data_IF_465808646498
#
_entry.id   IF_465808646498
#
_cell.length_a   1.000
_cell.length_b   1.000
_cell.length_c   1.000
_cell.angle_alpha   90.00
_cell.angle_beta   90.00
_cell.angle_gamma   90.00
#
_symmetry.space_group_name_H-M   'P 1'
#
loop_
_entity.id
_entity.type
_entity.pdbx_description
1 polymer ?
#
# COMPACT_ATOMS: atom_id res chain seq x y z
N UNK A 1 9.49 -17.38 -9.52
CA UNK A 1 8.69 -18.71 -9.14
C UNK A 1 8.55 -19.71 -10.01
N UNK A 2 9.27 -19.98 -11.30
CA UNK A 2 9.77 -21.15 -11.66
C UNK A 2 10.80 -21.88 -10.88
N UNK A 3 11.65 -20.93 -10.90
CA UNK A 3 13.14 -21.54 -10.36
C UNK A 3 12.75 -22.15 -8.95
N UNK A 4 11.82 -21.34 -7.77
CA UNK A 4 11.17 -21.83 -6.39
C UNK A 4 10.34 -23.26 -6.80
N UNK A 5 10.07 -23.30 -7.52
CA UNK A 5 8.99 -24.71 -8.43
C UNK A 5 10.12 -25.89 -8.63
N UNK A 6 11.29 -25.57 -9.23
CA UNK A 6 12.39 -26.37 -9.78
C UNK A 6 12.55 -26.92 -8.75
N UNK A 7 13.02 -25.99 -7.90
CA UNK A 7 13.85 -26.36 -6.44
C UNK A 7 13.47 -27.11 -5.53
N UNK A 8 12.06 -27.17 -5.70
CA UNK A 8 11.03 -27.60 -4.46
C UNK A 8 10.49 -29.40 -5.00
N UNK A 9 10.33 -29.17 -6.31
CA UNK A 9 9.35 -30.37 -7.17
C UNK A 9 8.06 -30.27 -6.43
N UNK A 10 7.46 -29.75 -5.98
CA UNK A 10 5.59 -29.73 -6.10
C UNK A 10 5.54 -28.75 -6.37
N UNK A 11 3.89 -28.88 -6.67
CA UNK A 11 3.25 -27.88 -7.18
C UNK A 11 2.53 -26.89 -5.93
N UNK A 12 2.32 -25.87 -5.50
CA UNK A 12 2.07 -25.07 -4.76
C UNK A 12 0.76 -25.26 -4.55
N UNK A 13 -0.46 -25.42 -3.62
CA UNK A 13 -1.84 -25.77 -3.43
C UNK A 13 -2.44 -24.16 -3.68
N UNK A 14 -1.67 -23.16 -3.24
CA UNK A 14 -2.40 -22.04 -3.33
C UNK A 14 -0.95 -20.81 -3.47
N UNK A 15 -1.27 -19.69 -3.65
CA UNK A 15 -0.79 -18.36 -3.87
C UNK A 15 -1.26 -17.40 -2.81
N UNK A 16 -0.53 -16.44 -2.18
CA UNK A 16 -0.66 -15.40 -1.32
C UNK A 16 -0.09 -14.21 -2.41
N UNK A 17 -0.64 -13.16 -2.32
CA UNK A 17 0.11 -12.06 -2.75
C UNK A 17 0.56 -11.46 -1.68
N UNK A 18 1.31 -10.48 -1.90
CA UNK A 18 1.81 -9.62 -0.58
C UNK A 18 2.61 -8.39 -1.70
N UNK A 19 2.51 -7.08 -1.62
CA UNK A 19 2.94 -6.14 -1.73
C UNK A 19 2.91 -4.26 -1.36
N UNK A 20 4.15 -3.75 -1.71
CA UNK A 20 3.95 -2.48 -1.32
C UNK A 20 3.04 -2.00 -1.81
N UNK A 21 2.41 -1.11 -0.49
CA UNK A 21 0.95 -0.50 -1.05
C UNK A 21 1.14 1.47 -1.82
N UNK A 22 0.02 1.49 -2.33
CA UNK A 22 -0.25 2.65 -2.66
C UNK A 22 0.53 3.12 -3.93
N UNK A 23 1.25 1.72 -4.39
CA UNK A 23 2.49 2.63 -5.95
C UNK A 23 0.55 1.88 -6.58
N UNK A 24 0.56 2.79 -7.67
CA UNK A 24 -0.59 3.07 -8.87
C UNK A 24 0.12 2.09 -9.82
N UNK A 25 -0.37 1.62 -10.68
CA UNK A 25 -0.15 1.00 -12.00
C UNK A 25 -1.68 1.30 -13.04
N UNK A 26 -0.91 1.83 -14.21
CA UNK A 26 -2.28 1.97 -15.17
C UNK A 26 -2.21 1.05 -16.08
N UNK A 27 -3.10 0.23 -16.82
CA UNK A 27 -3.10 -0.49 -18.14
C UNK A 27 -4.25 -0.73 -18.75
N UNK A 28 -4.18 -0.86 -19.82
CA UNK A 28 -5.64 -1.70 -20.90
C UNK A 28 -5.88 -3.01 -20.43
N UNK A 29 -7.18 -2.98 -20.12
CA UNK A 29 -8.06 -4.22 -19.79
C UNK A 29 -7.82 -5.34 -21.61
N UNK A 30 -7.63 -4.66 -22.79
CA UNK A 30 -7.41 -5.53 -23.55
C UNK A 30 -6.90 -6.11 -24.28
N UNK A 31 -5.67 -5.17 -24.02
CA UNK A 31 -4.14 -5.54 -24.18
C UNK A 31 -3.25 -6.19 -23.06
N UNK A 32 -3.79 -6.20 -21.82
CA UNK A 32 -3.03 -6.12 -20.66
C UNK A 32 -1.39 -5.69 -21.04
N UNK A 33 -1.69 -4.42 -21.69
CA UNK A 33 -0.25 -3.76 -21.62
C UNK A 33 -0.28 -2.75 -20.57
N UNK A 34 0.89 -2.27 -19.58
CA UNK A 34 0.64 -0.76 -19.27
C UNK A 34 0.55 0.38 -20.19
N UNK A 35 0.15 1.60 -19.79
CA UNK A 35 -0.07 2.52 -20.38
C UNK A 35 0.77 3.73 -19.89
N UNK A 36 1.24 3.39 -18.62
CA UNK A 36 2.26 4.67 -18.19
C UNK A 36 3.12 3.40 -17.13
N UNK A 37 4.15 4.45 -17.04
CA UNK A 37 5.28 3.96 -16.15
C UNK A 37 4.30 4.16 -14.69
N UNK A 38 4.32 3.22 -13.83
CA UNK A 38 4.34 2.90 -12.40
C UNK A 38 4.43 4.28 -11.06
N UNK A 39 3.68 4.91 -11.00
CA UNK A 39 3.94 5.91 -9.48
C UNK A 39 3.95 5.36 -8.48
N UNK A 40 5.72 5.31 -8.22
CA UNK A 40 5.32 4.73 -6.39
C UNK A 40 5.27 5.38 -5.26
N UNK A 41 4.88 4.35 -4.51
CA UNK A 41 4.37 4.93 -3.04
C UNK A 41 5.13 6.53 -2.91
N UNK A 42 6.46 6.61 -3.31
CA UNK A 42 7.27 7.83 -2.25
C UNK A 42 7.54 8.85 -3.62
N UNK A 43 6.60 8.79 -5.00
CA UNK A 43 6.25 9.50 -5.92
C UNK A 43 5.90 11.16 -5.57
N UNK A 44 6.03 11.99 -5.09
CA UNK A 44 6.03 13.34 -4.53
C UNK A 44 5.48 14.45 -5.34
N UNK A 45 5.11 14.01 -6.82
CA UNK A 45 4.82 14.90 -7.77
C UNK A 45 3.31 15.15 -7.86
N UNK A 46 2.60 15.01 -7.07
CA UNK A 46 1.02 15.58 -6.68
C UNK A 46 0.93 16.24 -5.74
N UNK A 47 2.07 16.85 -4.28
CA UNK A 47 1.93 17.55 -3.25
C UNK A 47 1.56 18.87 -3.70
N UNK A 48 1.49 19.30 -4.94
CA UNK A 48 0.70 20.95 -4.85
C UNK A 48 -0.84 20.35 -4.62
N UNK A 49 -0.99 19.56 -5.99
CA UNK A 49 -2.71 19.09 -5.26
C UNK A 49 -3.36 18.43 -3.89
N UNK A 50 -2.53 17.80 -3.22
CA UNK A 50 -2.78 17.93 -1.96
C UNK A 50 -2.85 19.12 -1.26
N UNK A 51 -1.98 20.00 -1.33
CA UNK A 51 -2.30 21.34 -0.80
C UNK A 51 -3.22 22.11 -1.20
N UNK A 52 -3.49 22.38 -2.23
CA UNK A 52 -4.79 22.74 -3.03
C UNK A 52 -6.16 22.13 -2.34
N UNK A 53 -6.12 20.98 -2.13
CA UNK A 53 -7.37 20.28 -1.51
C UNK A 53 -7.30 20.51 -0.19
N UNK A 54 -6.64 20.17 0.47
CA UNK A 54 -6.26 21.35 2.10
C UNK A 54 -6.84 22.40 2.25
N UNK A 55 -7.22 23.38 0.99
CA UNK A 55 -7.59 24.24 1.51
C UNK A 55 -8.96 24.53 1.49
N UNK A 56 -9.78 23.51 1.16
CA UNK A 56 -11.01 22.99 0.53
C UNK A 56 -11.51 22.08 2.07
N UNK A 57 -13.00 22.51 2.67
CA UNK A 57 -13.42 21.52 3.38
C UNK A 57 -13.16 20.10 3.09
N UNK A 58 -12.59 19.33 2.33
CA UNK A 58 -12.68 17.97 1.81
C UNK A 58 -11.76 17.22 2.51
N UNK A 59 -10.94 17.86 3.58
CA UNK A 59 -10.22 16.70 4.59
C UNK A 59 -10.57 16.26 6.01
N UNK A 60 -11.46 16.99 6.25
CA UNK A 60 -12.78 16.12 7.49
C UNK A 60 -13.05 15.04 6.75
N UNK A 61 -14.05 15.26 5.36
CA UNK A 61 -14.17 14.08 5.10
C UNK A 61 -13.46 12.55 4.71
N UNK A 62 -12.45 13.16 3.83
CA UNK A 62 -11.12 11.99 3.60
C UNK A 62 -10.61 11.42 5.06
N UNK A 63 -10.39 12.27 6.48
CA UNK A 63 -10.67 11.49 7.09
C UNK A 63 -11.12 10.08 7.65
N UNK A 64 -12.39 11.13 8.03
CA UNK A 64 -13.26 10.22 8.50
C UNK A 64 -13.83 8.70 7.29
N UNK A 65 -14.02 8.92 6.16
CA UNK A 65 -14.30 8.18 5.16
C UNK A 65 -12.87 7.06 4.59
N UNK A 66 -12.14 7.83 4.99
CA UNK A 66 -11.12 6.40 4.53
C UNK A 66 -9.98 6.18 5.50
N UNK A 67 -9.83 7.01 7.01
CA UNK A 67 -8.59 7.13 7.54
C UNK A 67 -7.85 7.61 7.38
N UNK A 68 -7.46 8.54 6.20
CA UNK A 68 -5.99 8.48 5.76
C UNK A 68 -6.32 10.56 5.58
N UNK A 69 -5.12 11.22 5.52
CA UNK A 69 -4.78 12.32 5.35
C UNK A 69 -4.60 12.70 4.15
N UNK A 70 -4.52 14.14 3.59
CA UNK A 70 -4.37 14.67 2.15
C UNK A 70 -2.56 14.37 2.04
N UNK A 71 -1.91 13.63 1.64
CA UNK A 71 -1.00 13.24 0.87
C UNK A 71 -0.70 12.99 0.22
N UNK A 72 0.44 13.62 -1.29
CA UNK A 72 0.99 12.46 -2.43
C UNK A 72 1.32 11.08 -2.13
N UNK A 73 1.82 10.89 -0.65
CA UNK A 73 1.56 9.10 -0.42
C UNK A 73 0.88 8.15 -0.74
N UNK A 74 -0.79 8.72 -0.80
CA UNK A 74 -1.91 7.84 -1.36
C UNK A 74 -1.67 8.10 -3.18
N UNK A 75 -2.52 6.80 -3.33
CA UNK A 75 -2.87 6.86 -4.55
C UNK A 75 -3.96 7.78 -5.00
N UNK A 76 -5.09 7.95 -4.92
CA UNK A 76 -6.09 9.06 -5.52
C UNK A 76 -5.44 10.02 -6.15
N UNK A 77 -4.76 10.78 -5.48
CA UNK A 77 -4.11 12.12 -6.53
C UNK A 77 -3.10 11.67 -7.66
N UNK A 78 -2.41 10.60 -7.55
CA UNK A 78 -1.37 10.02 -8.32
C UNK A 78 -2.41 9.68 -9.70
N UNK A 79 -3.67 8.38 -9.44
CA UNK A 79 -4.50 8.52 -10.56
C UNK A 79 -5.16 9.84 -11.31
N UNK A 80 -5.40 10.56 -10.38
CA UNK A 80 -5.95 11.96 -11.16
C UNK A 80 -4.55 12.41 -11.77
N UNK A 81 -3.77 12.73 -11.44
CA UNK A 81 -2.10 12.92 -12.40
C UNK A 81 -1.88 12.45 -13.33
N UNK A 82 -2.61 10.88 -13.52
CA UNK A 82 -2.51 10.11 -14.92
C UNK A 82 -3.45 10.42 -15.25
N UNK A 83 -4.11 10.77 -15.02
CA UNK A 83 -5.41 10.87 -16.60
C UNK A 83 -5.27 12.82 -16.88
N UNK A 84 -5.02 13.79 -16.06
CA UNK A 84 -4.47 15.29 -16.27
C UNK A 84 -3.85 15.62 -17.28
N UNK A 85 -2.61 14.52 -16.95
CA UNK A 85 -0.87 15.01 -16.99
C UNK A 85 -0.17 14.20 -17.64
N UNK A 86 -0.71 12.41 -17.15
CA UNK A 86 -0.03 11.66 -17.76
C UNK A 86 -0.73 11.19 -18.77
N UNK A 87 -1.26 12.11 -19.58
CA UNK A 87 -2.16 12.00 -20.66
C UNK A 87 -2.80 10.38 -20.84
N UNK A 88 -3.87 9.72 -20.32
CA UNK A 88 -4.14 8.86 -20.03
C UNK A 88 -6.24 9.15 -20.36
N UNK A 89 -6.25 9.00 -21.79
CA UNK A 89 -7.66 8.81 -22.03
C UNK A 89 -8.65 7.90 -21.16
N UNK A 90 -9.05 8.27 -20.27
CA UNK A 90 -10.21 7.63 -19.50
C UNK A 90 -10.90 7.12 -20.13
N UNK A 91 -10.89 5.23 -20.42
CA UNK A 91 -12.06 4.92 -20.90
C UNK A 91 -12.44 3.66 -20.00
N UNK A 92 -13.52 2.73 -20.46
CA UNK A 92 -13.76 1.26 -19.82
C UNK A 92 -12.65 0.76 -19.93
N UNK A 93 -12.12 0.20 -20.94
CA UNK A 93 -10.54 -0.40 -21.34
C UNK A 93 -9.40 0.11 -20.40
N UNK A 94 -9.29 1.23 -19.40
CA UNK A 94 -8.39 1.23 -18.55
C UNK A 94 -8.47 0.70 -17.42
N UNK A 95 -7.55 0.36 -16.54
CA UNK A 95 -7.47 0.11 -15.35
C UNK A 95 -6.33 0.49 -14.61
N UNK A 96 -7.21 1.30 -13.64
CA UNK A 96 -5.73 1.72 -12.44
C UNK A 96 -6.15 0.60 -11.27
N UNK A 97 -4.38 0.08 -10.48
CA UNK A 97 -5.01 -0.69 -9.24
C UNK A 97 -3.50 -0.24 -8.44
N UNK A 98 -3.53 -1.06 -7.68
CA UNK A 98 -2.14 -1.07 -6.81
C UNK A 98 -1.75 -2.22 -7.24
N UNK A 99 -0.15 -2.46 -6.78
CA UNK A 99 0.92 -3.66 -7.66
C UNK A 99 0.01 -5.32 -7.39
N UNK A 100 -0.55 -5.55 -6.06
CA UNK A 100 -1.62 -6.85 -6.19
C UNK A 100 -2.66 -7.03 -7.41
N UNK A 101 -3.33 -6.19 -7.57
CA UNK A 101 -4.55 -6.17 -8.71
C UNK A 101 -3.41 -6.47 -9.55
N UNK A 102 -2.64 -5.57 -10.29
CA UNK A 102 -1.54 -5.91 -11.43
C UNK A 102 -1.09 -7.30 -11.37
N UNK A 103 -0.46 -7.75 -10.47
CA UNK A 103 -0.04 -9.28 -10.57
C UNK A 103 -1.16 -10.27 -10.32
N UNK A 104 -2.04 -10.04 -9.87
CA UNK A 104 -3.47 -10.73 -10.20
C UNK A 104 -3.67 -11.01 -11.28
N UNK A 105 -3.61 -9.74 -12.06
CA UNK A 105 -4.22 -9.64 -13.55
C UNK A 105 -3.40 -10.23 -14.30
N UNK A 106 -1.73 -10.21 -14.07
CA UNK A 106 -1.16 -11.08 -15.19
C UNK A 106 -0.94 -12.68 -14.50
N UNK A 107 -1.29 -13.02 -13.62
CA UNK A 107 -1.52 -13.97 -13.17
C UNK A 107 -2.14 -15.23 -13.81
N UNK A 108 -3.66 -14.37 -13.74
CA UNK A 108 -4.81 -14.81 -14.31
C UNK A 108 -5.09 -14.51 -15.78
N UNK A 109 -4.31 -14.05 -16.53
CA UNK A 109 -4.17 -13.39 -17.79
C UNK A 109 -5.63 -12.54 -18.09
N UNK A 110 -5.98 -11.68 -17.10
CA UNK A 110 -6.65 -10.81 -17.44
C UNK A 110 -8.37 -11.66 -16.56
N UNK A 111 -8.51 -12.79 -15.99
CA UNK A 111 -10.19 -13.41 -15.75
C UNK A 111 -10.05 -12.60 -14.29
N UNK A 112 -9.13 -11.96 -13.54
CA UNK A 112 -9.42 -11.29 -12.32
C UNK A 112 -9.03 -10.10 -12.17
N UNK A 113 -9.64 -9.63 -11.78
CA UNK A 113 -9.16 -7.76 -11.66
C UNK A 113 -10.00 -7.53 -10.25
N UNK A 114 -9.34 -7.43 -9.37
CA UNK A 114 -9.81 -7.81 -8.12
C UNK A 114 -8.81 -6.98 -7.04
N UNK A 115 -8.59 -6.71 -5.70
CA UNK A 115 -7.82 -5.97 -4.84
C UNK A 115 -8.74 -6.62 -3.51
N UNK A 116 -8.18 -6.29 -1.80
CA UNK A 116 -8.15 -6.36 -1.31
C UNK A 116 -8.66 -5.41 -0.21
N UNK A 117 -9.09 -5.03 0.78
CA UNK A 117 -9.60 -4.07 1.48
C UNK A 117 -8.05 -3.39 1.94
N UNK A 118 -7.02 -4.01 2.76
CA UNK A 118 -5.89 -3.52 2.87
C UNK A 118 -4.95 -2.57 1.77
N UNK A 119 -4.91 -3.03 0.79
CA UNK A 119 -5.07 -2.26 -0.30
C UNK A 119 -5.91 -1.27 -0.80
N UNK A 120 -7.04 -1.49 -0.73
CA UNK A 120 -8.22 -0.79 -1.32
C UNK A 120 -7.75 0.71 -0.40
N UNK A 121 -7.73 0.09 1.03
CA UNK A 121 -7.82 1.60 2.10
C UNK A 121 -6.69 2.11 2.22
N UNK A 122 -5.54 2.26 1.21
CA UNK A 122 -4.53 3.04 1.27
C UNK A 122 -4.91 4.09 -0.13
N UNK A 123 -5.79 3.88 -0.69
CA UNK A 123 -5.85 4.65 -2.12
C UNK A 123 -6.51 6.08 -1.91
N UNK A 124 -6.73 6.54 -0.95
CA UNK A 124 -7.72 7.48 -0.31
C UNK A 124 -9.05 7.66 -1.31
N UNK A 125 -9.23 6.58 -1.40
CA UNK A 125 -10.87 6.54 -2.67
C UNK A 125 -11.97 5.41 -1.73
N UNK A 126 -11.82 4.89 -0.92
CA UNK A 126 -12.11 3.71 -0.46
C UNK A 126 -12.82 4.34 1.23
N UNK A 127 -13.77 3.53 1.31
CA UNK A 127 -14.78 3.73 2.64
C UNK A 127 -14.51 2.95 3.14
N UNK A 128 -13.78 2.79 4.24
CA UNK A 128 -13.07 1.91 5.12
C UNK A 128 -14.30 1.54 6.57
N UNK A 129 -15.15 1.65 6.65
CA UNK A 129 -16.01 1.38 7.22
C UNK A 129 -17.51 0.82 6.41
N UNK A 130 -18.13 0.79 5.13
CA UNK A 130 -18.35 1.01 4.35
C UNK A 130 -18.31 -0.41 3.61
N UNK A 131 -17.14 -0.53 3.53
CA UNK A 131 -16.12 -1.55 2.46
C UNK A 131 -16.42 -1.19 1.20
N UNK A 132 -16.30 -0.55 0.47
CA UNK A 132 -16.17 0.29 -0.76
C UNK A 132 -16.04 1.35 -1.34
N UNK A 133 -15.39 1.34 -2.77
CA UNK A 133 -15.17 2.99 -3.50
C UNK A 133 -16.05 4.16 -2.90
N UNK A 134 -15.93 4.80 -2.40
CA UNK A 134 -16.82 6.01 -2.30
C UNK A 134 -17.03 7.16 -3.18
N UNK A 135 -18.24 7.11 -3.93
CA UNK A 135 -18.88 7.80 -5.01
C UNK A 135 -18.29 9.46 -5.75
N UNK A 136 -18.29 10.30 -3.82
CA UNK A 136 -18.10 11.45 -3.76
C UNK A 136 -16.68 11.36 -4.17
N UNK A 137 -15.98 10.71 -3.36
CA UNK A 137 -14.00 10.55 -3.95
C UNK A 137 -13.55 10.41 -5.04
N UNK A 138 -14.32 8.98 -5.86
CA UNK A 138 -14.11 8.91 -7.02
C UNK A 138 -14.18 10.92 -8.09
N UNK A 139 -15.87 10.92 -7.59
CA UNK A 139 -15.62 12.08 -7.94
C UNK A 139 -15.26 13.59 -8.03
N UNK A 140 -15.04 13.64 -7.16
CA UNK A 140 -13.73 14.60 -6.69
C UNK A 140 -12.15 14.62 -7.19
N UNK A 141 -11.75 13.36 -7.71
CA UNK A 141 -10.30 13.06 -8.54
C UNK A 141 -10.80 12.38 -9.92
N UNK A 142 -12.12 12.63 -10.46
CA UNK A 142 -12.56 12.36 -11.76
C UNK A 142 -12.43 11.09 -12.20
N UNK A 143 -12.40 9.75 -11.36
CA UNK A 143 -11.90 8.75 -11.81
C UNK A 143 -13.39 7.74 -11.67
N UNK A 144 -14.02 6.27 -12.14
CA UNK A 144 -15.10 6.14 -12.48
C UNK A 144 -15.03 4.44 -11.57
N UNK A 145 -15.53 4.16 -11.10
CA UNK A 145 -15.55 2.69 -10.44
C UNK A 145 -15.22 1.38 -11.20
N UNK A 146 -15.75 1.79 -12.52
CA UNK A 146 -15.11 0.46 -13.70
C UNK A 146 -13.80 0.64 -14.01
N UNK A 147 -12.95 1.47 -13.61
CA UNK A 147 -12.10 1.63 -13.99
C UNK A 147 -10.53 1.05 -12.68
N UNK A 148 -11.60 0.76 -11.33
CA UNK A 148 -11.02 0.21 -10.25
C UNK A 148 -11.26 -1.32 -10.27
N UNK A 149 -10.31 -2.69 -9.24
CA UNK A 149 -10.56 -3.52 -9.13
C UNK A 149 -11.68 -3.92 -8.14
N UNK A 150 -12.59 -5.00 -7.90
CA UNK A 150 -13.21 -5.21 -7.25
C UNK A 150 -13.00 -5.95 -6.33
N UNK A 151 -13.24 -5.25 -4.42
CA UNK A 151 -12.50 -5.30 -3.39
C UNK A 151 -12.92 -6.86 -3.02
N UNK A 152 -12.31 -7.78 -2.69
CA UNK A 152 -12.74 -8.86 -2.03
C UNK A 152 -12.03 -8.80 -0.50
N UNK A 153 -12.19 -9.94 0.30
CA UNK A 153 -11.79 -9.97 1.24
C UNK A 153 -10.46 -10.63 1.07
N UNK A 154 -9.44 -10.03 2.14
CA UNK A 154 -8.17 -10.91 2.70
C UNK A 154 -7.92 -12.25 1.68
N UNK A 155 -8.71 -12.72 3.20
CA UNK A 155 -8.43 -14.46 2.60
C UNK A 155 -10.24 -14.83 2.10
N UNK A 156 -9.76 -15.02 0.72
CA UNK A 156 -10.90 -15.77 0.04
C UNK A 156 -10.30 -16.39 -1.51
N UNK A 157 -11.28 -16.54 -2.38
CA UNK A 157 -10.51 -16.66 -3.91
C UNK A 157 -10.64 -15.47 -4.64
N UNK A 158 -9.26 -15.27 -5.29
CA UNK A 158 -9.28 -13.94 -6.03
C UNK A 158 -9.12 -14.63 -7.04
N UNK A 159 -9.07 -15.67 -7.56
CA UNK A 159 -8.92 -16.49 -9.34
C UNK A 159 -7.81 -17.59 -9.57
N UNK A 160 -7.33 -18.18 -10.88
CA UNK A 160 -6.98 -19.45 -10.90
C UNK A 160 -5.50 -19.10 -11.65
N UNK A 161 -4.14 -19.50 -11.41
CA UNK A 161 -3.27 -19.17 -12.68
C UNK A 161 -3.32 -19.75 -13.64
N UNK A 162 -3.17 -19.27 -14.95
CA UNK A 162 -3.34 -19.25 -16.69
C UNK A 162 -2.32 -20.27 -16.89
N UNK A 163 -2.58 -20.99 -17.89
CA UNK A 163 -1.05 -21.55 -18.96
C UNK A 163 -0.24 -20.86 -19.55
N UNK A 164 -0.90 -19.32 -19.54
CA UNK A 164 -0.09 -18.59 -20.11
C UNK A 164 1.38 -18.50 -19.93
N UNK A 165 1.43 -18.89 -18.66
CA UNK A 165 2.79 -18.59 -17.84
C UNK A 165 3.68 -20.29 -17.42
N UNK A 166 4.79 -19.98 -17.71
CA UNK A 166 6.08 -20.39 -17.67
C UNK A 166 6.09 -21.89 -15.87
N UNK A 167 5.03 -21.13 -14.85
CA UNK A 167 4.70 -21.81 -14.39
C UNK A 167 3.27 -22.55 -14.12
N UNK A 168 2.66 -23.77 -13.06
CA UNK A 168 1.80 -24.69 -13.45
C UNK A 168 0.83 -23.62 -13.45
N UNK A 169 -0.46 -24.21 -14.10
CA UNK A 169 -1.68 -23.45 -14.07
C UNK A 169 -2.57 -24.22 -13.45
N UNK A 170 -3.57 -23.58 -12.96
CA UNK A 170 -4.74 -23.94 -12.06
C UNK A 170 -4.28 -23.92 -10.49
N UNK A 171 -3.22 -23.43 -10.13
CA UNK A 171 -3.28 -22.99 -8.73
C UNK A 171 -4.01 -21.79 -8.50
N UNK A 172 -4.65 -21.79 -7.14
CA UNK A 172 -5.40 -21.18 -6.61
C UNK A 172 -4.96 -19.96 -6.04
N UNK A 173 -5.18 -18.50 -6.41
CA UNK A 173 -4.75 -17.28 -5.26
C UNK A 173 -6.03 -17.07 -4.52
N UNK A 174 -5.03 -17.28 -3.47
CA UNK A 174 -6.34 -17.19 -2.01
C UNK A 174 -6.18 -16.42 -0.86
N UNK A 175 -5.08 -15.29 -1.32
CA UNK A 175 -4.83 -14.13 -0.39
C UNK A 175 -3.73 -13.03 -0.78
N UNK A 176 -4.82 -12.00 -0.67
CA UNK A 176 -4.02 -10.99 -0.78
C UNK A 176 -3.87 -9.46 0.22
N UNK A 177 -2.83 -9.12 0.34
CA UNK A 177 -2.79 -8.23 1.86
C UNK A 177 -1.46 -7.36 1.62
N UNK A 178 -2.04 -5.79 2.06
CA UNK A 178 -0.58 -5.50 1.58
C UNK A 178 0.66 -5.41 2.37
N UNK A 179 2.18 -5.27 2.47
CA UNK A 179 3.06 -5.74 2.76
C UNK A 179 3.38 -5.35 4.72
N UNK A 180 2.30 -4.29 4.93
CA UNK A 180 2.22 -4.15 6.60
C UNK A 180 1.18 -4.63 7.18
N UNK A 181 0.32 -4.94 6.64
CA UNK A 181 -0.79 -6.03 6.89
C UNK A 181 -0.55 -7.43 7.33
N UNK A 182 0.14 -7.80 6.05
CA UNK A 182 0.56 -8.89 5.66
C UNK A 182 1.76 -9.57 7.20
N UNK A 183 2.90 -8.49 6.98
CA UNK A 183 3.16 -8.09 8.57
C UNK A 183 2.65 -8.33 9.72
N UNK A 184 1.55 -7.49 10.33
CA UNK A 184 1.11 -7.35 11.26
C UNK A 184 0.42 -8.88 11.60
N UNK A 185 -0.25 -9.49 10.64
CA UNK A 185 -0.89 -11.02 10.53
C UNK A 185 0.34 -12.43 10.85
N UNK A 186 1.71 -12.13 10.27
CA UNK A 186 2.43 -12.78 10.39
C UNK A 186 3.45 -12.76 11.69
N UNK A 187 3.21 -11.46 12.29
CA UNK A 187 3.51 -11.79 13.51
C UNK A 187 2.24 -12.08 14.91
N UNK A 188 1.00 -12.49 14.28
CA UNK A 188 0.42 -13.16 15.00
C UNK A 188 -0.15 -12.37 16.01
N UNK A 189 -0.19 -10.68 15.33
CA UNK A 189 -0.77 -9.84 16.20
C UNK A 189 -1.91 -9.67 16.36
N UNK A 190 -3.15 -10.91 16.50
CA UNK A 190 -4.29 -11.20 16.42
C UNK A 190 -5.40 -10.03 17.58
N UNK A 191 -4.97 -10.10 18.25
CA UNK A 191 -5.75 -9.10 19.78
C UNK A 191 -5.84 -8.25 19.57
N UNK A 192 -6.41 -6.61 19.84
CA UNK A 192 -6.72 -5.70 19.86
C UNK A 192 -5.64 -5.24 20.80
N UNK A 193 -4.72 -4.38 20.58
CA UNK A 193 -3.36 -3.84 21.56
C UNK A 193 -1.98 -4.04 21.01
N UNK A 194 -2.34 -5.32 19.95
CA UNK A 194 -0.90 -6.09 19.33
C UNK A 194 -0.22 -5.10 18.66
N UNK A 195 0.96 -5.21 18.58
CA UNK A 195 1.69 -4.30 17.32
C UNK A 195 2.86 -4.91 16.54
N UNK A 196 2.98 -4.23 16.18
CA UNK A 196 4.51 -4.48 14.77
C UNK A 196 4.87 -3.21 14.04
N UNK A 197 6.35 -3.25 14.79
CA UNK A 197 7.03 -2.39 13.67
C UNK A 197 8.35 -2.72 12.79
N UNK A 198 8.09 -2.41 11.29
CA UNK A 198 9.05 -2.59 10.76
C UNK A 198 9.92 -1.74 10.45
N UNK A 199 11.26 -2.21 10.60
CA UNK A 199 12.33 -1.19 10.16
C UNK A 199 13.12 -1.26 8.61
N UNK A 200 12.64 -0.83 8.08
CA UNK A 200 13.35 -0.62 6.61
C UNK A 200 14.16 0.29 5.80
N UNK A 201 13.82 0.64 4.73
CA UNK A 201 14.00 2.14 4.45
C UNK A 201 13.23 3.10 5.09
N UNK A 202 11.89 2.89 4.84
CA UNK A 202 10.87 3.93 5.95
C UNK A 202 10.91 3.01 7.17
N UNK A 203 10.02 3.86 8.55
CA UNK A 203 9.58 2.45 9.63
C UNK A 203 8.22 2.50 9.40
N UNK A 204 7.48 1.57 9.66
CA UNK A 204 6.13 1.86 9.85
C UNK A 204 5.12 0.80 10.92
N UNK A 205 5.01 1.68 11.75
CA UNK A 205 4.10 1.06 12.58
C UNK A 205 2.68 0.53 12.58
N UNK A 206 2.62 -0.41 13.05
CA UNK A 206 0.78 -1.02 12.88
C UNK A 206 0.22 -1.66 14.34
N UNK A 207 -0.48 -1.24 14.55
CA UNK A 207 -1.81 -1.58 16.09
C UNK A 207 -2.49 -1.98 15.50
N UNK A 208 -3.08 -3.94 16.16
CA UNK A 208 -4.74 -3.60 15.87
C UNK A 208 -5.51 -3.56 16.69
N UNK A 209 -6.21 -2.40 16.22
CA UNK A 209 -7.55 -1.86 17.25
C UNK A 209 -9.11 -2.36 17.22
N UNK A 210 -9.10 -3.59 16.71
CA UNK A 210 -10.23 -4.77 16.68
C UNK A 210 -11.53 -4.10 15.44
N UNK A 211 -12.14 -4.63 15.84
CA UNK A 211 -13.08 -5.10 14.31
C UNK A 211 -14.29 -3.38 14.72
N UNK A 212 -14.12 -2.65 15.60
CA UNK A 212 -14.75 -1.11 15.48
C UNK A 212 -13.96 -0.16 14.16
N UNK A 213 -14.47 0.04 13.34
CA UNK A 213 -13.92 1.31 12.67
C UNK A 213 -13.53 2.80 13.57
N UNK A 214 -11.81 2.78 13.58
CA UNK A 214 -11.45 3.60 14.85
C UNK A 214 -12.03 5.10 14.35
N UNK A 215 -12.02 6.27 14.94
CA UNK A 215 -11.75 7.04 14.82
C UNK A 215 -11.01 7.96 14.42
N UNK A 216 -10.60 8.87 13.49
CA UNK A 216 -9.28 9.27 13.19
C UNK A 216 -9.01 9.65 14.22
N UNK A 217 -7.49 9.20 14.69
CA UNK A 217 -7.31 10.05 15.62
C UNK A 217 -5.40 10.89 14.86
N UNK A 218 -5.31 12.13 15.77
CA UNK A 218 -4.15 13.06 14.98
C UNK A 218 -2.59 12.24 15.17
N UNK A 219 -1.85 12.81 14.08
CA UNK A 219 -0.64 12.23 13.40
C UNK A 219 -0.49 10.93 13.19
N UNK A 220 -2.13 9.57 13.26
CA UNK A 220 -2.06 8.30 12.85
C UNK A 220 -3.05 8.56 11.83
N UNK A 221 -2.37 6.88 10.75
CA UNK A 221 -3.76 6.95 10.20
C UNK A 221 -4.63 5.47 10.50
N UNK A 222 -5.92 5.57 9.99
CA UNK A 222 -6.57 4.62 10.24
C UNK A 222 -6.67 3.74 8.63
N UNK A 223 -6.72 2.52 9.05
CA UNK A 223 -6.19 1.55 7.70
C UNK A 223 -7.37 -0.29 7.94
N UNK A 224 -7.93 -0.80 6.83
CA UNK A 224 -8.29 -2.05 7.65
C UNK A 224 -6.71 -3.23 7.27
N UNK A 225 -6.77 -3.69 8.62
CA UNK A 225 -5.55 -4.86 8.96
C UNK A 225 -5.85 -5.89 7.96
N UNK A 226 -7.26 -6.36 8.20
CA UNK A 226 -7.70 -7.50 6.91
C UNK A 226 -9.28 -7.32 7.22
N UNK A 227 -9.51 -8.58 6.23
CA UNK A 227 -10.94 -8.73 6.35
C UNK A 227 -10.90 -10.29 6.05
N UNK A 228 -11.89 -11.06 6.69
CA UNK A 228 -11.33 -12.83 6.52
C UNK A 228 -13.02 -13.29 6.19
N UNK A 229 -13.20 -13.84 5.10
CA UNK A 229 -14.64 -14.93 5.26
C UNK A 229 -14.44 -15.95 5.81
N UNK A 230 -15.15 -16.19 6.73
CA UNK A 230 -15.18 -17.27 6.77
C UNK A 230 -16.60 -18.35 6.88
N UNK A 231 -16.91 -18.84 5.76
CA UNK A 231 -18.05 -19.59 4.99
C UNK A 231 -19.40 -18.61 4.80
N UNK A 232 -18.83 -17.68 4.58
CA UNK A 232 -20.09 -16.60 4.41
C UNK A 232 -20.23 -15.43 5.60
N UNK A 233 -19.22 -15.58 6.44
CA UNK A 233 -19.73 -14.50 7.65
C UNK A 233 -18.43 -13.73 7.59
N UNK A 234 -18.63 -12.50 7.15
CA UNK A 234 -16.86 -11.46 6.54
C UNK A 234 -17.14 -10.89 8.33
N UNK A 235 -15.90 -10.77 8.50
CA UNK A 235 -15.24 -9.75 9.55
C UNK A 235 -14.11 -9.13 9.15
N UNK A 236 -14.33 -8.00 9.80
CA UNK A 236 -13.17 -6.76 9.18
C UNK A 236 -12.52 -6.44 10.66
N UNK A 237 -10.96 -6.17 10.51
CA UNK A 237 -10.20 -5.81 11.40
C UNK A 237 -9.88 -4.96 10.82
N UNK A 238 -9.36 -3.50 12.09
CA UNK A 238 -8.93 -2.63 11.65
C UNK A 238 -7.79 -2.43 12.07
N UNK A 239 -6.51 -1.36 11.91
CA UNK A 239 -4.99 -0.75 12.60
C UNK A 239 -5.20 0.33 13.03
N UNK A 240 -4.50 1.26 13.48
CA UNK A 240 -3.66 2.49 13.73
C UNK A 240 -2.09 1.96 12.82
N UNK A 241 -2.28 3.63 12.19
CA UNK A 241 -0.72 3.20 11.65
C UNK A 241 0.12 4.71 11.79
N UNK A 242 1.66 4.45 12.10
CA UNK A 242 2.52 5.09 12.26
C UNK A 242 3.72 5.16 11.11
N UNK A 243 3.42 6.11 9.97
CA UNK A 243 4.58 6.01 9.18
C UNK A 243 5.56 6.91 9.23
N UNK A 244 6.53 6.71 9.47
CA UNK A 244 7.83 7.44 9.23
C UNK A 244 8.78 7.10 8.09
N UNK A 245 9.07 8.02 7.18
CA UNK A 245 9.03 7.91 5.54
C UNK A 245 10.75 7.74 5.06
N UNK A 246 11.66 7.93 6.13
CA UNK A 246 13.25 7.79 6.27
C UNK A 246 13.86 7.30 7.57
N UNK A 247 14.44 5.91 7.73
CA UNK A 247 15.05 5.38 8.57
C UNK A 247 16.38 4.59 8.09
N UNK A 248 16.46 3.18 7.50
CA UNK A 248 17.58 2.60 7.20
C UNK A 248 17.82 3.63 6.24
N UNK A 249 17.05 4.44 5.18
CA UNK A 249 17.55 5.38 3.90
C UNK A 249 18.54 6.29 4.23
N UNK A 250 18.21 6.67 5.48
CA UNK A 250 19.22 7.87 6.10
C UNK A 250 20.37 6.77 6.26
N UNK A 251 20.69 5.53 7.06
CA UNK A 251 22.16 5.15 7.28
C UNK A 251 22.45 5.10 5.46
N UNK A 252 21.62 4.49 4.81
CA UNK A 252 22.44 4.40 3.16
C UNK A 252 22.91 5.95 3.30
N UNK A 253 22.37 6.91 3.25
CA UNK A 253 22.82 8.40 2.88
C UNK A 253 23.88 8.50 3.79
N UNK A 254 24.07 8.10 5.20
CA UNK A 254 25.52 8.32 5.45
C UNK A 254 26.75 7.67 4.65
N UNK A 255 26.11 6.55 4.13
CA UNK A 255 27.38 5.88 3.55
C UNK A 255 27.51 6.21 2.39
N UNK A 256 26.53 6.08 1.40
CA UNK A 256 26.61 6.55 -0.32
C UNK A 256 26.55 7.98 -0.51
N UNK A 257 25.94 9.28 0.37
CA UNK A 257 25.68 10.47 0.35
C UNK A 257 26.63 11.09 0.39
N UNK A 258 26.99 11.02 2.04
CA UNK A 258 28.10 11.74 3.01
C UNK A 258 29.53 10.77 2.61
N UNK A 259 29.59 9.77 2.48
CA UNK A 259 30.35 8.79 2.66
C UNK A 259 31.31 8.94 4.02
N UNK A 260 30.25 9.18 5.00
CA UNK A 260 31.23 9.12 6.55
C UNK A 260 30.94 7.85 7.17
N UNK A 261 31.08 6.96 6.44
CA UNK A 261 30.96 5.49 6.96
C UNK A 261 30.97 4.40 5.68
N UNK A 262 31.52 3.55 5.48
CA UNK A 262 32.20 2.37 4.68
C UNK A 262 31.19 1.58 4.82
N UNK A 263 30.64 0.98 5.82
CA UNK A 263 29.56 -0.10 5.66
C UNK A 263 28.59 0.34 7.05
N UNK A 264 27.55 -0.42 6.97
CA UNK A 264 26.02 -0.12 8.27
C UNK A 264 26.53 -0.66 9.65
N UNK A 265 27.36 -1.32 9.72
CA UNK A 265 27.38 -1.93 11.09
C UNK A 265 28.79 -1.33 11.67
N UNK A 266 29.60 0.00 10.81
CA UNK A 266 30.19 1.03 11.49
C UNK A 266 29.50 1.66 12.27
N UNK A 267 27.93 2.24 11.75
CA UNK A 267 27.10 2.99 12.86
C UNK A 267 27.10 2.77 14.09
N UNK A 268 26.93 1.35 14.18
CA UNK A 268 26.90 1.46 16.05
C UNK A 268 28.16 1.49 17.04
N UNK A 269 29.34 1.25 15.84
CA UNK A 269 30.84 1.49 16.95
C UNK A 269 30.51 3.02 17.23
N UNK A 270 30.91 3.67 15.76
CA UNK A 270 30.96 4.93 16.42
C UNK A 270 30.09 5.72 17.27
N UNK A 271 28.79 5.27 17.60
CA UNK A 271 27.82 5.75 17.72
C UNK A 271 27.98 5.55 19.69
N UNK A 272 28.62 4.24 19.76
CA UNK A 272 29.27 3.59 20.98
C UNK A 272 30.86 4.63 21.72
N UNK A 273 31.34 5.27 20.55
CA UNK A 273 32.30 5.73 21.04
C UNK A 273 32.29 7.40 21.76
N UNK A 274 30.65 7.42 21.19
CA UNK A 274 30.38 9.36 21.39
C UNK A 274 29.21 9.35 23.35
N UNK A 275 30.14 9.84 24.31
CA UNK A 275 29.10 9.85 25.37
C UNK A 275 28.03 10.66 24.79
N UNK A 276 27.90 11.98 24.57
CA UNK A 276 26.37 12.72 23.85
C UNK A 276 26.57 13.09 22.65
N UNK A 277 25.81 13.86 21.90
CA UNK A 277 25.30 14.06 21.04
C UNK A 277 26.12 15.36 20.34
N UNK A 278 26.41 16.21 21.41
CA UNK A 278 27.13 17.43 21.55
C UNK A 278 25.92 17.99 20.85
N UNK A 279 24.78 18.19 21.52
CA UNK A 279 23.42 18.76 21.10
C UNK A 279 23.75 19.13 19.33
N UNK A 280 23.97 18.12 18.46
CA UNK A 280 23.61 17.81 17.24
C UNK A 280 22.29 16.49 17.53
N UNK A 281 21.47 16.98 16.40
CA UNK A 281 20.52 16.44 15.67
C UNK A 281 20.42 16.59 14.64
N UNK A 282 20.02 15.13 13.58
CA UNK A 282 19.88 15.18 12.20
C UNK A 282 18.03 14.51 12.53
N UNK A 283 17.48 15.32 11.55
CA UNK A 283 16.47 14.82 11.10
C UNK A 283 16.06 14.19 9.44
N UNK A 284 16.00 13.26 9.35
CA UNK A 284 15.84 12.79 8.32
C UNK A 284 14.77 12.80 7.15
N UNK A 285 14.13 14.10 7.11
CA UNK A 285 13.25 14.64 6.45
C UNK A 285 12.74 15.04 4.50
N UNK A 286 14.02 14.33 4.38
CA UNK A 286 14.27 14.41 2.48
C UNK A 286 12.98 14.01 1.72
N UNK A 287 12.12 13.59 2.15
CA UNK A 287 10.66 13.13 1.56
C UNK A 287 9.55 13.98 1.93
N UNK A 288 9.87 14.51 3.19
CA UNK A 288 8.48 15.20 3.83
C UNK A 288 8.34 13.81 5.35
N UNK A 289 7.87 14.67 5.69
CA UNK A 289 7.82 13.43 7.46
C UNK A 289 6.24 13.24 7.49
N UNK A 290 6.30 11.78 7.54
CA UNK A 290 5.03 11.31 8.03
C UNK A 290 4.72 11.38 9.22
N UNK A 291 4.05 10.70 9.87
CA UNK A 291 3.44 10.78 11.76
C UNK A 291 4.57 11.37 12.14
N UNK A 292 3.84 12.38 13.65
CA UNK A 292 2.27 12.67 12.94
C UNK A 292 2.06 14.07 12.84
N UNK A 293 3.19 14.25 12.21
CA UNK A 293 3.45 15.66 11.07
C UNK A 293 2.49 16.13 9.75
N UNK A 294 2.59 14.62 9.49
CA UNK A 294 1.61 14.83 7.63
C UNK A 294 1.77 16.20 6.94
#
# INVERSE_FOLDING_TARGET
MSEVLEAHGKDPVAIGITNQRETIVAWNKKTSLPVHRALVWQDRRTSKRCLDLQKTDLLPFIRTTTGLVLDPYFSATKIEWLINEGEIALSPDVAFGTIDSWILWNLTNGSAFATDPTNASRTMLFDIERMKWDERLLNVFGITEENLPAVLPSSGQFGITSTSHSFAAGIPITGIAGDQQASLFGHAAFAAGDAKNTYGTGSFILMNVGQECPEPVDGLLSTVAWTIDNDGEISTTYALEGSIFVTGAAVQWLRDGLKIIDKVSDLEKLALECETTDDVYFVPAFTGLGSPWW
#
